data_IF_335297428439
#
_entry.id   IF_335297428439
#
_cell.length_a   1.000
_cell.length_b   1.000
_cell.length_c   1.000
_cell.angle_alpha   90.00
_cell.angle_beta   90.00
_cell.angle_gamma   90.00
#
_symmetry.space_group_name_H-M   'P 1'
#
loop_
_entity.id
_entity.type
_entity.pdbx_description
1 polymer ?
#
# COMPACT_ATOMS: atom_id res chain seq x y z
N UNK A 1 22.23 2.78 32.33
CA UNK A 1 22.01 1.90 31.11
C UNK A 1 20.68 2.75 31.08
N UNK A 2 20.02 2.34 29.89
CA UNK A 2 18.68 3.20 29.69
C UNK A 2 17.62 1.99 30.23
N UNK A 3 16.38 2.75 31.07
CA UNK A 3 15.57 1.92 31.98
C UNK A 3 14.35 1.85 30.90
N UNK A 4 14.55 1.19 29.94
CA UNK A 4 13.75 1.25 29.35
C UNK A 4 13.01 -0.27 29.36
N UNK A 5 11.91 -0.10 28.96
CA UNK A 5 10.86 -1.17 29.04
C UNK A 5 10.17 -2.02 27.82
N UNK A 6 10.67 -3.13 27.49
CA UNK A 6 9.91 -3.60 26.34
C UNK A 6 8.39 -4.51 26.26
N UNK A 7 7.69 -3.97 25.65
CA UNK A 7 6.07 -3.67 25.69
C UNK A 7 5.81 -5.45 24.49
N UNK A 8 5.82 -6.30 25.68
CA UNK A 8 5.59 -8.01 24.84
C UNK A 8 4.23 -8.34 24.58
N UNK A 9 3.31 -7.46 24.29
CA UNK A 9 2.02 -7.03 23.51
C UNK A 9 2.11 -6.58 22.30
N UNK A 10 3.22 -5.69 21.39
CA UNK A 10 3.69 -5.04 20.55
C UNK A 10 5.05 -5.97 20.02
N UNK A 11 6.16 -6.21 20.89
CA UNK A 11 6.92 -6.87 20.14
C UNK A 11 6.56 -8.25 20.03
N UNK A 12 7.44 -8.98 19.38
CA UNK A 12 7.40 -10.50 18.97
C UNK A 12 8.42 -11.23 18.40
N UNK A 13 8.51 -12.53 18.61
CA UNK A 13 9.76 -13.49 18.07
C UNK A 13 9.61 -13.96 17.27
N UNK A 14 10.20 -14.11 16.00
CA UNK A 14 9.78 -15.15 14.92
C UNK A 14 11.43 -16.09 14.71
N UNK A 15 11.22 -17.27 14.94
CA UNK A 15 12.02 -18.09 15.22
C UNK A 15 12.18 -18.74 13.73
N UNK A 16 12.98 -19.19 13.17
CA UNK A 16 13.36 -20.34 11.72
C UNK A 16 12.61 -22.19 11.95
N UNK A 17 11.58 -22.01 11.38
CA UNK A 17 10.93 -23.74 11.60
C UNK A 17 11.77 -24.70 11.54
N UNK A 18 12.88 -24.67 11.69
CA UNK A 18 14.33 -25.74 11.70
C UNK A 18 14.77 -25.53 13.67
N UNK A 19 14.31 -24.93 14.22
CA UNK A 19 14.38 -24.79 15.62
C UNK A 19 13.65 -25.93 16.26
N UNK A 20 14.34 -26.82 17.48
CA UNK A 20 13.69 -27.10 18.64
C UNK A 20 12.51 -26.53 19.64
N UNK A 21 11.25 -27.23 19.56
CA UNK A 21 10.10 -26.29 20.18
C UNK A 21 10.63 -26.06 21.56
N UNK A 22 11.71 -26.75 22.40
CA UNK A 22 11.97 -26.51 23.35
C UNK A 22 12.78 -25.34 23.64
N UNK A 23 13.62 -25.12 22.52
CA UNK A 23 14.80 -23.50 22.47
C UNK A 23 13.81 -22.78 22.02
N UNK A 24 12.83 -22.63 21.54
CA UNK A 24 11.83 -21.51 20.86
C UNK A 24 11.28 -21.30 22.24
N UNK A 25 11.05 -22.20 23.45
CA UNK A 25 9.90 -21.84 24.70
C UNK A 25 11.13 -21.26 25.47
N UNK A 26 12.55 -21.51 25.49
CA UNK A 26 13.43 -21.10 26.38
C UNK A 26 13.64 -19.78 26.33
N UNK A 27 13.90 -19.34 25.03
CA UNK A 27 13.90 -17.73 24.53
C UNK A 27 12.55 -16.89 24.42
N UNK A 28 11.94 -17.90 24.46
CA UNK A 28 10.60 -16.89 24.78
C UNK A 28 10.43 -16.47 26.33
N UNK A 29 10.60 -17.39 26.97
CA UNK A 29 10.65 -17.12 28.51
C UNK A 29 11.40 -16.01 29.24
N UNK A 30 12.92 -16.28 28.21
CA UNK A 30 14.15 -15.30 28.48
C UNK A 30 13.98 -13.91 28.12
N UNK A 31 13.78 -13.44 26.73
CA UNK A 31 12.76 -12.48 26.61
C UNK A 31 11.92 -11.57 27.29
N UNK A 32 10.69 -12.85 27.48
CA UNK A 32 9.24 -12.06 27.86
C UNK A 32 8.62 -11.33 27.20
N UNK A 33 8.88 -12.09 25.45
CA UNK A 33 7.60 -12.35 24.22
C UNK A 33 7.06 -12.74 23.78
N UNK A 34 6.29 -12.88 22.97
CA UNK A 34 5.41 -13.68 23.04
C UNK A 34 6.23 -14.49 21.38
N UNK A 35 6.00 -15.73 20.97
CA UNK A 35 6.47 -16.67 19.73
C UNK A 35 5.01 -16.09 18.62
N UNK A 36 5.78 -15.49 17.22
CA UNK A 36 5.15 -16.52 15.91
C UNK A 36 5.82 -16.57 15.10
N UNK A 37 4.34 -17.43 14.13
CA UNK A 37 5.39 -17.50 13.07
C UNK A 37 5.21 -16.53 11.53
N UNK A 38 4.92 -14.92 12.06
CA UNK A 38 5.71 -13.68 11.46
C UNK A 38 5.66 -12.52 12.07
N UNK A 39 6.10 -11.94 11.82
CA UNK A 39 6.80 -10.60 11.97
C UNK A 39 5.37 -9.35 12.23
N UNK A 40 5.12 -9.82 10.73
CA UNK A 40 3.82 -9.11 10.23
C UNK A 40 3.88 -7.50 9.64
N UNK A 41 3.48 -6.94 9.71
CA UNK A 41 3.77 -5.62 9.47
C UNK A 41 4.78 -4.50 10.23
N UNK A 42 5.95 -3.98 9.45
CA UNK A 42 6.80 -3.04 10.35
C UNK A 42 6.63 -1.86 9.30
N UNK A 43 6.26 -0.70 9.70
CA UNK A 43 6.01 0.64 9.01
C UNK A 43 4.97 0.58 8.04
N UNK A 44 3.74 -0.14 8.43
CA UNK A 44 2.44 -0.65 6.82
C UNK A 44 3.44 -0.96 5.63
N UNK A 45 4.02 -2.11 6.25
CA UNK A 45 4.43 -2.59 5.16
C UNK A 45 4.68 -4.22 5.84
N UNK A 46 4.15 -5.72 4.86
CA UNK A 46 4.98 -6.73 5.10
C UNK A 46 6.42 -6.95 4.94
N UNK A 47 6.95 -7.37 6.00
CA UNK A 47 8.59 -7.80 6.31
C UNK A 47 8.79 -9.25 6.15
N UNK A 48 7.72 -9.89 6.24
CA UNK A 48 8.29 -10.97 6.69
C UNK A 48 8.69 -11.91 5.62
N UNK A 49 9.63 -13.13 5.88
CA UNK A 49 10.62 -13.53 4.48
C UNK A 49 8.93 -14.38 4.15
N UNK A 50 9.79 -14.76 2.89
CA UNK A 50 8.62 -15.31 1.87
C UNK A 50 7.20 -14.30 1.39
N UNK A 51 7.08 -13.01 1.69
CA UNK A 51 6.37 -12.47 1.66
C UNK A 51 6.14 -11.84 -0.03
N UNK A 52 5.12 -12.52 -0.48
CA UNK A 52 4.91 -12.12 -1.78
C UNK A 52 4.65 -11.00 -2.92
N UNK A 53 5.36 -10.57 -4.12
CA UNK A 53 4.66 -9.21 -4.27
C UNK A 53 2.97 -9.15 -4.86
N UNK A 54 2.25 -10.48 -4.66
CA UNK A 54 1.06 -10.21 -4.41
C UNK A 54 0.32 -9.56 -3.20
N UNK A 55 1.04 -10.30 -2.17
CA UNK A 55 0.71 -9.77 -0.67
C UNK A 55 0.69 -8.34 -0.39
N UNK A 56 1.86 -7.62 -1.00
CA UNK A 56 2.33 -6.16 -0.88
C UNK A 56 1.31 -5.46 -1.52
N UNK A 57 1.20 -5.67 -2.72
CA UNK A 57 0.47 -5.39 -3.77
C UNK A 57 -1.08 -5.12 -3.30
N UNK A 58 -1.91 -6.23 -2.75
CA UNK A 58 -2.54 -6.70 -2.14
C UNK A 58 -3.39 -5.46 -0.83
N UNK A 59 -2.28 -5.53 -0.01
CA UNK A 59 -1.73 -4.64 1.07
C UNK A 59 -2.17 -3.37 0.77
N UNK A 60 -1.93 -2.61 -0.56
CA UNK A 60 -1.89 -0.88 -1.11
C UNK A 60 -3.60 -1.01 -1.08
N UNK A 61 -3.66 -2.02 -1.85
CA UNK A 61 -4.79 -2.21 -2.57
C UNK A 61 -6.40 -2.06 -1.59
N UNK A 62 -5.84 -2.46 -0.40
CA UNK A 62 -7.00 -2.53 0.60
C UNK A 62 -7.19 -1.10 1.49
N UNK A 63 -5.44 -0.72 1.83
CA UNK A 63 -5.52 0.65 2.06
C UNK A 63 -6.23 1.84 1.22
N UNK A 64 -6.28 1.55 -0.06
CA UNK A 64 -7.05 2.73 -0.49
C UNK A 64 -8.28 2.45 -0.65
N UNK A 65 -8.78 1.45 -0.69
CA UNK A 65 -10.56 0.81 -0.50
C UNK A 65 -10.89 1.21 0.68
N UNK A 66 -9.58 1.46 1.92
CA UNK A 66 -10.21 1.60 3.18
C UNK A 66 -10.57 3.19 2.93
N UNK A 67 -9.81 3.71 2.28
CA UNK A 67 -9.81 5.55 2.39
C UNK A 67 -10.67 5.85 1.74
N UNK A 68 -10.92 5.23 0.75
CA UNK A 68 -12.69 5.51 -0.01
C UNK A 68 -13.32 5.33 0.38
N UNK A 69 -13.67 4.33 0.95
CA UNK A 69 -14.74 3.58 1.98
C UNK A 69 -15.57 4.91 3.10
N UNK A 70 -13.89 5.81 3.15
CA UNK A 70 -14.83 7.07 4.36
C UNK A 70 -14.47 7.97 3.54
N UNK A 71 -14.63 8.27 2.34
CA UNK A 71 -14.43 9.74 1.19
C UNK A 71 -15.78 9.57 0.60
N UNK A 72 -16.97 10.44 0.87
CA UNK A 72 -18.34 10.83 0.01
C UNK A 72 -17.35 11.53 -1.30
N UNK A 73 -16.68 10.22 -2.31
CA UNK A 73 -16.81 10.82 -3.64
C UNK A 73 -17.16 11.14 -4.71
N UNK A 74 -18.89 11.47 -4.35
CA UNK A 74 -19.80 12.03 -4.78
C UNK A 74 -20.28 13.53 -4.68
N UNK A 75 -18.99 13.72 -3.75
CA UNK A 75 -19.23 15.19 -2.72
C UNK A 75 -18.04 16.78 -2.83
N UNK A 76 -17.03 15.79 -3.84
CA UNK A 76 -15.80 16.47 -4.25
C UNK A 76 -15.82 16.93 -5.65
N UNK A 77 -15.86 18.24 -5.53
CA UNK A 77 -15.41 19.23 -6.85
C UNK A 77 -14.08 18.14 -7.63
N UNK A 78 -14.14 18.27 -8.83
CA UNK A 78 -12.84 17.71 -9.92
C UNK A 78 -11.79 18.03 -9.48
N UNK A 79 -11.21 19.71 -8.63
CA UNK A 79 -9.86 19.53 -8.30
C UNK A 79 -9.75 19.06 -6.92
N UNK A 80 -10.75 18.66 -5.55
CA UNK A 80 -10.60 18.27 -4.81
C UNK A 80 -10.36 16.82 -4.89
N UNK A 81 -11.29 16.16 -6.03
CA UNK A 81 -10.44 15.01 -6.42
C UNK A 81 -9.28 14.42 -6.71
N UNK A 82 -8.75 15.14 -7.44
CA UNK A 82 -7.16 15.71 -8.05
C UNK A 82 -6.45 15.98 -6.61
N UNK A 83 -6.72 16.34 -5.88
CA UNK A 83 -6.10 16.87 -5.08
C UNK A 83 -5.93 15.77 -4.01
N UNK A 84 -6.73 14.99 -3.51
CA UNK A 84 -6.85 13.30 -2.60
C UNK A 84 -6.40 12.55 -3.40
N UNK A 85 -6.32 12.09 -5.29
CA UNK A 85 -5.72 11.36 -6.02
C UNK A 85 -3.91 11.76 -5.40
N UNK A 86 -3.39 13.29 -5.86
CA UNK A 86 -2.06 13.37 -5.76
C UNK A 86 -1.50 12.76 -4.27
N UNK A 87 -2.39 13.58 -3.33
CA UNK A 87 -1.83 13.77 -1.74
C UNK A 87 -1.85 12.69 -0.67
N UNK A 88 -3.02 11.69 -1.28
CA UNK A 88 -3.17 10.67 -0.80
C UNK A 88 -3.10 9.06 -1.16
N UNK A 89 -3.72 9.16 -2.34
CA UNK A 89 -3.89 7.84 -3.70
C UNK A 89 -2.74 7.39 -3.62
N UNK A 90 -1.40 8.64 -4.13
CA UNK A 90 -0.66 8.09 -5.05
C UNK A 90 0.65 8.04 -4.24
N UNK A 91 0.66 8.93 -2.95
CA UNK A 91 2.06 8.86 -1.66
C UNK A 91 1.16 7.77 -0.89
N UNK A 92 0.18 7.12 -0.90
CA UNK A 92 0.09 5.87 0.12
C UNK A 92 1.33 4.63 -0.48
N UNK A 93 2.00 4.39 -1.56
CA UNK A 93 2.23 3.15 -2.10
C UNK A 93 3.67 3.80 -2.13
N UNK A 94 4.09 5.04 -2.42
CA UNK A 94 5.34 5.11 -2.21
C UNK A 94 6.29 4.86 -1.24
N UNK A 95 6.28 4.24 -0.11
CA UNK A 95 7.14 3.60 0.58
C UNK A 95 7.50 2.21 0.04
N UNK A 96 5.79 1.44 -0.45
CA UNK A 96 6.35 -0.20 -0.85
C UNK A 96 6.84 -0.20 -2.20
N UNK A 97 6.25 1.27 -2.49
CA UNK A 97 7.40 1.69 -4.34
C UNK A 97 8.09 1.84 -4.39
N UNK A 98 8.86 2.14 -3.52
CA UNK A 98 10.54 2.27 -2.89
C UNK A 98 11.66 0.86 -2.92
N UNK A 99 11.18 0.30 -2.46
CA UNK A 99 11.40 -1.29 -1.91
C UNK A 99 11.13 -1.82 -2.80
N UNK A 100 9.99 -2.56 -3.17
CA UNK A 100 10.08 -3.50 -4.24
C UNK A 100 9.24 -3.08 -5.87
N UNK A 101 9.43 -3.87 -6.50
CA UNK A 101 8.86 -3.70 -8.06
C UNK A 101 7.58 -4.64 -8.02
N UNK A 102 6.39 -3.84 -8.15
CA UNK A 102 4.87 -4.00 -7.90
C UNK A 102 4.97 -4.88 -9.22
N UNK A 103 3.61 -5.97 -9.37
CA UNK A 103 3.72 -6.79 -10.13
C UNK A 103 2.52 -6.25 -11.20
N UNK A 104 2.30 -6.90 -12.43
CA UNK A 104 1.42 -6.05 -13.38
C UNK A 104 -0.11 -5.79 -13.17
N UNK A 105 -0.72 -7.36 -12.57
CA UNK A 105 -2.22 -7.19 -12.17
C UNK A 105 -2.09 -5.71 -10.92
N UNK A 106 -1.20 -5.74 -9.52
CA UNK A 106 -1.40 -4.68 -9.00
C UNK A 106 -1.48 -3.40 -9.38
N UNK A 107 -0.16 -2.77 -10.55
CA UNK A 107 -0.43 -1.53 -11.04
C UNK A 107 -1.68 -0.98 -11.29
N UNK A 108 -1.95 -2.10 -12.35
CA UNK A 108 -3.70 -2.04 -13.24
C UNK A 108 -4.59 -2.11 -12.24
N UNK A 109 -4.72 -2.62 -10.91
CA UNK A 109 -5.56 -2.52 -10.57
C UNK A 109 -5.89 -1.17 -9.40
N UNK A 110 -4.46 -0.82 -9.06
CA UNK A 110 -4.12 0.72 -8.76
C UNK A 110 -4.69 1.47 -9.40
N UNK A 111 -4.45 2.14 -10.27
CA UNK A 111 -4.98 2.63 -11.82
C UNK A 111 -6.15 2.78 -11.94
N UNK A 112 -6.87 1.08 -11.72
CA UNK A 112 -8.16 1.52 -11.92
C UNK A 112 -9.04 2.34 -11.07
N UNK A 113 -8.08 1.83 -9.50
CA UNK A 113 -9.16 2.77 -8.48
C UNK A 113 -9.23 4.05 -8.18
N UNK A 114 -8.08 4.46 -8.68
CA UNK A 114 -7.69 6.06 -9.26
C UNK A 114 -8.43 6.30 -10.13
N UNK A 115 -8.60 5.86 -11.44
CA UNK A 115 -9.39 6.14 -12.23
C UNK A 115 -11.11 5.68 -11.84
N UNK A 116 -11.18 5.18 -11.30
CA UNK A 116 -12.85 4.77 -10.64
C UNK A 116 -13.10 5.99 -9.82
N UNK A 117 -12.47 6.26 -8.84
CA UNK A 117 -12.85 7.63 -8.30
C UNK A 117 -12.95 9.07 -9.03
N UNK A 118 -11.81 9.10 -9.61
CA UNK A 118 -11.82 10.20 -10.67
C UNK A 118 -12.90 10.46 -11.26
N UNK A 119 -13.70 9.80 -11.99
CA UNK A 119 -14.88 9.47 -12.91
C UNK A 119 -15.79 9.60 -12.02
N UNK A 120 -15.66 9.40 -10.57
CA UNK A 120 -16.88 8.65 -9.43
C UNK A 120 -18.11 7.69 -9.81
N UNK A 121 -16.71 6.53 -10.25
CA UNK A 121 -17.55 5.11 -10.50
C UNK A 121 -17.71 4.91 -9.63
N UNK A 122 -19.36 4.44 -9.15
CA UNK A 122 -19.41 3.52 -7.82
C UNK A 122 -19.79 2.03 -8.06
N UNK A 123 -19.95 0.78 -7.17
CA UNK A 123 -20.12 -0.19 -7.76
C UNK A 123 -21.96 -0.43 -8.50
N UNK A 124 -22.59 0.36 -8.20
CA UNK A 124 -23.89 0.55 -8.73
C UNK A 124 -24.09 1.55 -9.84
N UNK A 125 -23.23 2.18 -10.17
CA UNK A 125 -22.95 3.56 -10.84
C UNK A 125 -21.63 3.73 -11.74
N UNK A 126 -21.93 3.45 -13.33
CA UNK A 126 -20.85 3.36 -14.00
C UNK A 126 -20.97 4.67 -14.81
N UNK A 127 -20.31 5.77 -14.49
CA UNK A 127 -19.98 7.34 -15.31
C UNK A 127 -19.21 6.77 -16.89
N UNK A 128 -19.65 7.42 -17.71
CA UNK A 128 -18.90 7.39 -18.79
C UNK A 128 -17.64 8.12 -18.70
N UNK A 129 -16.29 7.56 -19.49
CA UNK A 129 -15.05 8.15 -18.99
C UNK A 129 -15.17 8.99 -20.75
N UNK A 130 -15.44 10.23 -20.75
CA UNK A 130 -15.22 11.44 -21.58
C UNK A 130 -13.61 11.31 -22.83
N UNK A 131 -12.55 11.25 -21.68
CA UNK A 131 -11.45 11.05 -21.51
C UNK A 131 -10.41 10.03 -21.68
N UNK A 132 -9.86 9.48 -22.81
CA UNK A 132 -8.82 8.21 -22.46
C UNK A 132 -8.11 8.45 -21.29
N UNK A 133 -7.43 7.42 -20.05
CA UNK A 133 -7.35 6.98 -19.15
C UNK A 133 -5.41 8.03 -19.14
N UNK A 134 -4.55 7.23 -20.13
CA UNK A 134 -3.71 8.10 -20.76
C UNK A 134 -3.56 9.31 -21.00
N UNK A 135 -4.63 9.98 -21.66
CA UNK A 135 -4.67 11.77 -21.90
C UNK A 135 -4.92 12.02 -20.67
N UNK A 136 -5.40 12.08 -19.62
CA UNK A 136 -5.57 12.79 -18.05
C UNK A 136 -4.34 12.30 -17.34
N UNK A 137 -3.54 11.30 -17.76
CA UNK A 137 -2.21 10.64 -17.24
C UNK A 137 -1.33 11.42 -17.65
N UNK A 138 -1.43 12.69 -18.70
CA UNK A 138 -0.52 13.62 -19.26
C UNK A 138 0.26 14.69 -18.06
N UNK A 139 1.45 15.31 -18.55
CA UNK A 139 1.40 16.66 -17.96
C UNK A 139 1.03 17.73 -18.13
N UNK A 140 0.63 18.31 -17.37
CA UNK A 140 -0.56 19.68 -17.31
C UNK A 140 -0.02 20.74 -18.86
N UNK A 141 1.42 20.09 -18.73
CA UNK A 141 1.77 21.50 -20.17
C UNK A 141 1.84 20.48 -21.55
N UNK A 142 0.93 19.31 -21.76
CA UNK A 142 0.88 18.76 -22.82
C UNK A 142 -0.80 18.12 -22.72
N UNK A 143 -1.66 19.55 -21.99
CA UNK A 143 -3.25 19.39 -21.83
C UNK A 143 -3.68 17.97 -21.08
N UNK A 144 -2.80 17.20 -20.06
CA UNK A 144 -3.27 16.38 -19.38
C UNK A 144 -3.48 17.12 -17.84
N UNK A 145 -4.10 15.69 -16.62
CA UNK A 145 -3.99 16.53 -15.14
C UNK A 145 -3.04 16.36 -14.22
N UNK A 146 -1.86 15.95 -15.12
CA UNK A 146 -0.56 15.32 -14.34
C UNK A 146 -0.93 14.35 -13.41
N UNK A 147 -1.46 13.27 -13.24
CA UNK A 147 -2.07 11.97 -12.88
C UNK A 147 -1.36 10.75 -13.32
N UNK A 148 0.04 10.93 -12.87
CA UNK A 148 1.11 10.05 -12.45
C UNK A 148 0.57 8.49 -12.70
N UNK A 149 0.73 7.41 -13.90
CA UNK A 149 0.71 6.27 -13.80
C UNK A 149 1.41 5.73 -12.58
N UNK A 150 0.91 4.34 -11.87
CA UNK A 150 1.45 3.78 -11.19
C UNK A 150 2.82 2.79 -11.56
N UNK A 151 2.59 2.38 -13.04
CA UNK A 151 4.13 1.65 -13.50
C UNK A 151 5.00 2.46 -13.54
N UNK A 152 4.79 3.56 -13.67
CA UNK A 152 6.01 4.50 -14.84
C UNK A 152 6.12 5.24 -13.04
N UNK A 153 5.76 5.51 -11.91
CA UNK A 153 6.03 6.02 -10.71
C UNK A 153 6.84 4.55 -9.88
N UNK A 154 6.30 3.58 -9.97
CA UNK A 154 7.26 2.37 -9.24
C UNK A 154 8.43 2.24 -10.38
N UNK A 155 8.86 2.53 -11.17
CA UNK A 155 9.90 2.50 -12.36
C UNK A 155 11.12 3.48 -11.55
N UNK A 156 10.27 4.82 -11.63
CA UNK A 156 11.08 5.73 -11.08
C UNK A 156 11.57 5.79 -9.94
N UNK A 157 11.02 4.99 -8.93
CA UNK A 157 11.09 5.22 -7.06
C UNK A 157 12.60 3.78 -7.23
N UNK A 158 12.46 2.93 -8.24
CA UNK A 158 13.09 1.75 -8.23
C UNK A 158 15.13 2.39 -9.37
N UNK A 159 14.15 3.24 -9.62
CA UNK A 159 16.06 3.81 -10.68
C UNK A 159 16.41 4.44 -10.15
N UNK A 160 16.65 4.80 -8.78
CA UNK A 160 17.27 5.94 -7.40
C UNK A 160 18.58 5.42 -7.53
#
# INVERSE_FOLDING_TARGET
MLGEKINGTKSVMVVSPNYDEAIKEDLARKLNVNTAAKIGKYLGILVDPGTTRREIGNEIIDRLHSRLQTWKGKLLSSTGKLTLIKLVMQAMPIYSMSIHRLSKDTWNKVDRIIRDFWWGNTAKVRKLHTIAWDTICKPKEIEGVGIRKIEQFNQAFLAK
#
